data_IF_836034483917
#
_entry.id   IF_836034483917
#
_cell.length_a   1.000
_cell.length_b   1.000
_cell.length_c   1.000
_cell.angle_alpha   90.00
_cell.angle_beta   90.00
_cell.angle_gamma   90.00
#
_symmetry.space_group_name_H-M   'P 1'
#
loop_
_entity.id
_entity.type
_entity.pdbx_description
1 polymer ?
#
# COMPACT_ATOMS: atom_id res chain seq x y z
N UNK A 1 -3.35 2.98 -1.59
CA UNK A 1 -4.62 2.53 -2.09
C UNK A 1 -4.50 1.18 -2.60
N UNK A 2 -3.72 0.74 -3.75
CA UNK A 2 -3.56 -0.20 -4.36
C UNK A 2 -3.68 -1.56 -3.74
N UNK A 3 -2.93 -1.83 -3.13
CA UNK A 3 -2.89 -2.74 -2.40
C UNK A 3 -2.39 -4.19 -3.39
N UNK A 4 -2.54 -5.46 -3.38
CA UNK A 4 -1.84 -6.49 -4.98
C UNK A 4 -0.70 -6.02 -4.58
N UNK A 5 0.00 -6.34 -3.47
CA UNK A 5 1.33 -5.97 -2.91
C UNK A 5 2.87 -6.34 -3.90
N UNK A 6 2.09 -7.91 -4.16
CA UNK A 6 2.85 -8.77 -5.48
C UNK A 6 2.62 -9.64 -6.28
N UNK A 7 1.42 -8.68 -6.77
CA UNK A 7 0.76 -9.11 -7.85
C UNK A 7 1.27 -8.42 -9.18
N UNK A 8 1.37 -9.42 -10.22
CA UNK A 8 1.69 -8.58 -11.44
C UNK A 8 3.67 -8.82 -11.41
N UNK A 9 3.92 -9.50 -10.69
CA UNK A 9 5.65 -9.22 -10.25
C UNK A 9 6.18 -8.23 -9.78
N UNK A 10 4.80 -7.38 -9.38
CA UNK A 10 5.70 -6.58 -7.95
C UNK A 10 6.66 -6.97 -7.04
N UNK A 11 7.60 -5.53 -6.67
CA UNK A 11 8.56 -6.19 -6.15
C UNK A 11 8.26 -5.56 -5.00
N UNK A 12 9.06 -5.81 -3.64
CA UNK A 12 8.76 -5.08 -2.35
C UNK A 12 9.00 -3.73 -2.23
N UNK A 13 8.41 -2.88 -1.77
CA UNK A 13 9.07 -1.42 -1.71
C UNK A 13 9.36 -1.16 0.00
N UNK A 14 9.48 -0.08 0.43
CA UNK A 14 10.10 0.60 2.03
C UNK A 14 8.26 0.57 2.26
N UNK A 15 7.47 0.99 1.57
CA UNK A 15 6.21 0.87 2.35
C UNK A 15 5.50 -0.50 2.87
N UNK A 16 6.23 -1.32 2.39
CA UNK A 16 5.43 -2.99 2.30
C UNK A 16 6.53 -3.22 3.56
N UNK A 17 7.44 -2.71 4.21
CA UNK A 17 8.18 -3.58 5.30
C UNK A 17 7.61 -2.71 6.41
N UNK A 18 7.16 -1.58 6.41
CA UNK A 18 5.92 -1.02 7.55
C UNK A 18 5.01 -2.00 8.36
N UNK A 19 5.19 -2.34 9.45
CA UNK A 19 4.20 -2.96 10.39
C UNK A 19 3.44 -1.97 10.59
N UNK A 20 1.79 -2.83 10.92
CA UNK A 20 1.02 -1.99 12.42
C UNK A 20 1.72 -2.12 13.63
N UNK A 21 0.99 -1.17 14.71
CA UNK A 21 0.84 -1.34 15.92
C UNK A 21 2.78 -1.11 16.40
N UNK A 22 2.68 -1.53 17.64
CA UNK A 22 3.97 -1.16 18.59
C UNK A 22 5.32 -0.78 17.59
N UNK A 23 5.59 -1.99 16.78
CA UNK A 23 6.82 -1.66 16.06
C UNK A 23 6.78 -0.74 14.49
N UNK A 24 5.51 0.11 14.18
CA UNK A 24 5.79 0.67 13.46
C UNK A 24 6.25 2.09 13.32
N UNK A 25 6.86 2.25 14.31
CA UNK A 25 7.60 3.71 14.23
C UNK A 25 8.97 3.42 14.68
N UNK A 26 9.63 2.66 14.80
CA UNK A 26 10.89 1.80 14.83
C UNK A 26 10.82 1.76 13.56
N UNK A 27 10.62 0.56 12.85
CA UNK A 27 10.54 0.44 11.08
C UNK A 27 10.56 1.62 10.51
N UNK A 28 9.26 1.99 10.49
CA UNK A 28 9.70 3.41 9.56
C UNK A 28 10.62 4.83 10.07
N UNK A 29 11.08 4.55 11.04
CA UNK A 29 11.89 5.34 11.12
C UNK A 29 13.72 5.08 11.15
N UNK A 30 13.14 3.54 10.58
CA UNK A 30 15.05 2.50 10.06
C UNK A 30 15.70 3.04 12.03
N UNK A 31 15.50 2.67 12.76
CA UNK A 31 15.09 2.73 13.85
C UNK A 31 15.84 1.08 14.57
N UNK A 32 14.77 0.66 13.80
CA UNK A 32 15.22 -1.07 13.90
C UNK A 32 15.75 -1.43 12.34
N UNK A 33 16.74 -2.33 12.63
CA UNK A 33 17.09 -2.99 11.28
C UNK A 33 16.73 -4.01 11.09
N UNK A 34 15.88 -3.78 10.06
CA UNK A 34 14.71 -4.79 9.49
C UNK A 34 14.64 -4.77 7.89
N UNK A 35 15.25 -6.32 7.69
CA UNK A 35 15.48 -6.87 6.34
C UNK A 35 14.61 -8.00 5.86
N UNK A 36 13.86 -8.14 6.54
CA UNK A 36 12.66 -9.27 6.16
C UNK A 36 11.25 -8.88 6.55
N UNK A 37 10.49 -9.51 6.34
CA UNK A 37 9.20 -9.50 6.69
C UNK A 37 8.92 -10.56 7.74
N UNK A 38 7.76 -10.41 9.12
CA UNK A 38 7.76 -11.18 9.71
C UNK A 38 6.30 -11.82 9.72
N UNK A 39 5.73 -12.70 9.67
CA UNK A 39 4.42 -13.48 9.76
C UNK A 39 3.97 -13.29 10.79
N UNK A 40 4.20 -12.70 11.90
CA UNK A 40 3.57 -12.28 13.20
C UNK A 40 2.95 -11.43 13.16
N UNK A 41 3.33 -10.28 12.01
CA UNK A 41 3.12 -8.83 12.36
C UNK A 41 1.87 -8.65 10.76
N UNK A 42 0.93 -7.54 10.97
CA UNK A 42 0.27 -7.02 9.99
C UNK A 42 0.85 -5.80 9.17
N UNK A 43 0.55 -5.76 7.62
CA UNK A 43 1.20 -4.82 6.96
C UNK A 43 0.27 -4.40 5.99
N UNK A 44 -0.50 -3.14 6.81
CA UNK A 44 -1.62 -2.62 6.05
C UNK A 44 -1.51 -2.41 4.46
N UNK A 45 -0.30 -1.71 3.69
CA UNK A 45 -0.06 -1.99 2.71
C UNK A 45 -0.15 -3.32 1.53
N UNK A 46 -0.32 -3.96 2.15
CA UNK A 46 -0.22 -5.32 1.55
C UNK A 46 -1.58 -5.55 0.86
N UNK A 47 -2.68 -5.63 1.58
CA UNK A 47 -4.33 -5.13 1.40
C UNK A 47 -4.35 -4.10 0.56
N UNK A 48 -4.09 -2.47 1.86
CA UNK A 48 -4.67 -2.09 1.63
C UNK A 48 -5.93 -1.53 1.46
N UNK A 49 -6.72 -0.94 0.50
CA UNK A 49 -8.28 -0.71 0.15
C UNK A 49 -8.59 -1.58 -1.29
N UNK A 50 -7.60 -2.38 -1.65
CA UNK A 50 -7.90 -3.20 -2.75
C UNK A 50 -7.96 -2.20 -4.33
N UNK A 51 -7.76 -0.87 -4.09
CA UNK A 51 -7.68 -0.28 -5.52
C UNK A 51 -7.44 -0.75 -6.75
N UNK A 52 -5.99 -1.76 -6.67
CA UNK A 52 -5.71 -2.95 -7.65
C UNK A 52 -6.86 -3.67 -8.31
N UNK A 53 -7.48 -3.94 -7.76
CA UNK A 53 -8.88 -4.47 -8.65
C UNK A 53 -9.80 -4.07 -8.40
N UNK A 54 -9.90 -2.96 -7.93
CA UNK A 54 -11.72 -2.08 -7.51
C UNK A 54 -11.33 -0.73 -7.93
N UNK A 55 -10.51 -0.14 -9.20
CA UNK A 55 -9.88 1.24 -9.53
C UNK A 55 -11.43 1.65 -9.99
N UNK A 56 -12.11 0.51 -10.90
CA UNK A 56 -13.27 0.79 -11.83
C UNK A 56 -13.93 1.47 -11.40
N UNK A 57 -14.43 0.95 -10.13
CA UNK A 57 -15.82 1.19 -9.11
C UNK A 57 -15.45 2.45 -8.69
N UNK A 58 -14.23 2.89 -8.20
CA UNK A 58 -13.76 3.96 -7.51
C UNK A 58 -13.39 5.44 -8.17
N UNK A 59 -13.15 5.05 -9.56
CA UNK A 59 -12.99 5.90 -10.21
C UNK A 59 -14.64 6.63 -11.10
N UNK A 60 -15.07 5.19 -10.86
CA UNK A 60 -16.75 5.76 -11.33
C UNK A 60 -17.14 6.97 -9.85
N UNK A 61 -17.51 6.84 -9.12
CA UNK A 61 -17.56 7.69 -7.88
C UNK A 61 -16.98 8.75 -7.95
N UNK A 62 -15.50 9.08 -8.36
CA UNK A 62 -15.18 10.14 -8.49
C UNK A 62 -15.40 10.75 -9.51
N UNK A 63 -15.89 10.19 -10.91
CA UNK A 63 -16.52 11.21 -11.71
C UNK A 63 -18.03 11.22 -11.38
N UNK A 64 -18.55 10.91 -10.71
CA UNK A 64 -19.81 11.11 -9.67
C UNK A 64 -19.41 12.18 -9.75
N UNK A 65 -18.87 12.45 -8.68
CA UNK A 65 -18.42 13.56 -7.80
C UNK A 65 -17.49 15.01 -8.98
N UNK A 66 -17.66 14.77 -10.00
CA UNK A 66 -16.94 15.89 -10.84
C UNK A 66 -15.86 15.88 -10.89
N UNK A 67 -14.60 15.25 -10.41
CA UNK A 67 -13.67 14.90 -10.90
C UNK A 67 -12.86 15.30 -12.29
N UNK A 68 -12.28 16.00 -12.46
CA UNK A 68 -11.43 16.13 -13.94
C UNK A 68 -9.85 15.85 -14.19
N UNK A 69 -9.70 15.58 -12.98
CA UNK A 69 -8.26 15.34 -12.95
C UNK A 69 -8.49 14.22 -11.69
N UNK A 70 -7.90 13.18 -12.04
CA UNK A 70 -7.35 12.01 -10.70
C UNK A 70 -5.97 12.29 -10.68
N UNK A 71 -5.06 12.22 -9.43
CA UNK A 71 -4.07 11.95 -8.78
C UNK A 71 -3.34 11.30 -8.07
N UNK A 72 -2.37 10.09 -9.08
CA UNK A 72 -2.02 9.38 -8.04
C UNK A 72 -0.56 8.88 -8.43
N UNK A 73 0.49 7.71 -7.47
CA UNK A 73 1.69 7.68 -7.91
C UNK A 73 1.55 6.32 -8.79
N UNK A 74 2.71 5.99 -9.78
CA UNK A 74 3.20 4.78 -10.20
C UNK A 74 4.12 4.19 -9.51
N UNK A 75 3.33 3.49 -9.04
CA UNK A 75 4.61 2.16 -8.17
C UNK A 75 5.28 1.72 -9.32
N UNK A 76 6.89 2.01 -7.84
CA UNK A 76 8.24 1.77 -8.43
C UNK A 76 8.70 0.29 -8.00
#
# INVERSE_FOLDING_TARGET
AEGGYREGGKGLTTVDMIPHGANRMAVKLGLEKRFSLRDDEFYPSHDAIDFYHRYRDDIALMAEMGFTVFRTSIAW
#
